data_IF_026200360374
#
_entry.id   IF_026200360374
#
_cell.length_a   1.000
_cell.length_b   1.000
_cell.length_c   1.000
_cell.angle_alpha   90.00
_cell.angle_beta   90.00
_cell.angle_gamma   90.00
#
_symmetry.space_group_name_H-M   'P 1'
#
loop_
_entity.id
_entity.type
_entity.pdbx_description
1 polymer ?
#
# COMPACT_ATOMS: atom_id res chain seq x y z
N UNK A 1 -24.25 -10.33 -55.16
CA UNK A 1 -24.54 -10.14 -53.67
C UNK A 1 -24.37 -11.22 -52.88
N UNK A 2 -23.27 -11.91 -52.70
CA UNK A 2 -21.61 -11.32 -52.37
C UNK A 2 -21.60 -11.24 -51.43
N UNK A 3 -21.21 -11.11 -49.83
CA UNK A 3 -20.42 -11.04 -48.68
C UNK A 3 -21.86 -10.27 -47.57
N UNK A 4 -22.35 -11.22 -46.62
CA UNK A 4 -20.74 -11.55 -45.57
C UNK A 4 -20.02 -10.29 -45.30
N UNK A 5 -20.78 -9.58 -44.29
CA UNK A 5 -19.91 -8.54 -43.60
C UNK A 5 -20.50 -8.81 -42.08
N UNK A 6 -19.74 -10.11 -41.52
CA UNK A 6 -19.27 -9.97 -39.80
C UNK A 6 -18.18 -9.41 -39.74
N UNK A 7 -18.30 -7.77 -38.78
CA UNK A 7 -17.48 -7.41 -38.24
C UNK A 7 -17.96 -7.19 -36.68
N UNK A 8 -18.63 -8.46 -35.82
CA UNK A 8 -18.79 -8.25 -34.39
C UNK A 8 -17.32 -7.54 -33.79
N UNK A 9 -17.38 -6.42 -33.63
CA UNK A 9 -16.03 -6.12 -33.63
C UNK A 9 -15.90 -4.98 -32.03
N UNK A 10 -15.54 -5.84 -31.16
CA UNK A 10 -14.89 -4.73 -30.14
C UNK A 10 -15.98 -4.44 -28.89
N UNK A 11 -16.08 -5.26 -28.31
CA UNK A 11 -16.49 -5.00 -26.69
C UNK A 11 -14.94 -5.13 -26.28
N UNK A 12 -14.29 -3.87 -26.17
CA UNK A 12 -12.81 -3.54 -25.08
C UNK A 12 -13.15 -1.95 -24.52
N UNK A 13 -13.18 -2.19 -23.68
CA UNK A 13 -12.93 -1.11 -22.75
C UNK A 13 -13.77 -1.80 -21.45
N UNK A 14 -13.27 -2.71 -20.61
CA UNK A 14 -13.70 -2.79 -18.99
C UNK A 14 -13.24 -1.65 -18.52
N UNK A 15 -14.24 -1.18 -17.64
CA UNK A 15 -13.65 0.06 -16.89
C UNK A 15 -12.75 -0.23 -15.87
N UNK A 16 -11.90 0.76 -15.47
CA UNK A 16 -11.38 0.64 -14.33
C UNK A 16 -12.20 1.51 -13.95
N UNK A 17 -13.00 0.75 -12.32
CA UNK A 17 -14.20 0.98 -11.85
C UNK A 17 -13.91 2.41 -11.35
N UNK A 18 -14.86 3.29 -11.34
CA UNK A 18 -14.04 4.46 -10.88
C UNK A 18 -14.27 4.22 -9.18
N UNK A 19 -14.81 3.07 -8.44
CA UNK A 19 -14.66 3.08 -6.85
C UNK A 19 -13.50 2.57 -6.63
N UNK A 20 -12.35 2.42 -7.60
CA UNK A 20 -11.15 1.86 -7.02
C UNK A 20 -10.28 2.97 -6.14
N UNK A 21 -9.88 3.23 -5.12
CA UNK A 21 -8.68 3.59 -4.49
C UNK A 21 -7.90 4.33 -5.84
N UNK A 22 -7.31 5.65 -5.84
CA UNK A 22 -6.05 6.05 -6.72
C UNK A 22 -4.58 5.23 -6.49
N UNK A 23 -4.01 4.98 -7.33
CA UNK A 23 -2.97 4.44 -6.54
C UNK A 23 -2.22 5.83 -5.40
N UNK A 24 -2.32 7.40 -5.84
CA UNK A 24 -2.05 8.06 -4.77
C UNK A 24 -2.56 7.60 -3.39
N UNK A 25 -4.08 7.41 -3.31
CA UNK A 25 -4.70 7.33 -2.11
C UNK A 25 -3.85 5.87 -1.73
N UNK A 26 -3.65 4.54 -2.44
CA UNK A 26 -3.35 3.59 -1.70
C UNK A 26 -1.70 3.94 -0.94
N UNK A 27 -1.08 4.86 -1.65
CA UNK A 27 -0.09 4.83 -1.49
C UNK A 27 0.32 5.82 -0.31
N UNK A 28 -0.04 6.48 -0.26
CA UNK A 28 -1.02 7.70 1.01
C UNK A 28 -1.30 6.59 2.39
N UNK A 29 -2.55 6.04 1.81
CA UNK A 29 -2.76 4.95 3.06
C UNK A 29 -1.62 4.13 3.56
N UNK A 30 -0.84 3.68 2.93
CA UNK A 30 0.54 2.75 2.98
C UNK A 30 1.60 3.78 4.14
N UNK A 31 1.76 4.78 4.14
CA UNK A 31 2.46 5.39 4.65
C UNK A 31 2.02 5.93 5.87
N UNK A 32 0.94 6.65 6.03
CA UNK A 32 -0.07 6.73 7.51
C UNK A 32 -0.09 5.53 7.93
N UNK A 33 0.03 4.34 7.62
CA UNK A 33 -0.44 3.50 8.83
C UNK A 33 0.74 3.00 9.27
N UNK A 34 2.19 3.03 8.83
CA UNK A 34 3.57 3.38 8.99
C UNK A 34 3.96 4.26 10.02
N UNK A 35 3.44 5.55 9.75
CA UNK A 35 3.45 6.45 10.67
C UNK A 35 3.17 6.36 11.93
N UNK A 36 1.74 5.80 11.93
CA UNK A 36 0.95 5.35 12.98
C UNK A 36 1.60 4.85 14.10
N UNK A 37 2.07 3.25 13.38
CA UNK A 37 2.80 2.34 13.81
C UNK A 37 3.81 2.98 14.57
N UNK A 38 4.74 3.54 13.76
CA UNK A 38 5.66 4.20 14.43
C UNK A 38 5.97 5.10 15.84
N UNK A 39 4.96 5.90 15.70
CA UNK A 39 3.97 6.95 17.06
C UNK A 39 3.92 6.16 17.86
N UNK A 40 3.09 5.00 17.73
CA UNK A 40 2.69 4.23 18.82
C UNK A 40 3.85 3.32 19.36
N UNK A 41 5.01 2.66 18.79
CA UNK A 41 5.75 2.40 19.02
C UNK A 41 6.96 3.47 20.27
N UNK A 42 6.89 4.39 19.72
CA UNK A 42 7.44 5.83 20.29
C UNK A 42 7.28 6.09 21.55
N UNK A 43 5.69 6.47 21.57
CA UNK A 43 4.86 6.63 22.70
C UNK A 43 4.91 5.96 23.92
N UNK A 44 4.89 4.24 23.59
CA UNK A 44 5.19 3.30 24.30
C UNK A 44 6.70 2.89 25.45
N UNK A 45 7.72 3.53 24.05
CA UNK A 45 9.39 3.68 24.77
C UNK A 45 9.27 4.64 25.84
N UNK A 46 8.15 5.73 25.66
CA UNK A 46 8.78 7.52 26.63
C UNK A 46 7.67 6.26 27.37
N UNK A 47 6.63 6.00 27.66
CA UNK A 47 5.79 5.85 28.49
C UNK A 47 7.04 4.44 29.37
N UNK A 48 7.43 3.59 29.13
CA UNK A 48 8.66 2.89 29.71
C UNK A 48 9.47 3.20 30.34
N UNK A 49 10.29 4.63 29.69
CA UNK A 49 10.99 5.24 30.11
C UNK A 49 10.17 6.30 31.54
N UNK A 50 9.63 7.09 31.61
CA UNK A 50 8.80 7.31 32.19
C UNK A 50 8.36 6.91 33.10
N UNK A 51 8.26 5.56 33.81
CA UNK A 51 8.04 3.90 34.52
C UNK A 51 6.20 4.25 34.32
N UNK A 52 5.55 5.37 33.61
CA UNK A 52 4.21 4.84 33.55
C UNK A 52 3.88 3.45 33.19
N UNK A 53 4.40 2.69 31.48
CA UNK A 53 4.23 1.57 31.37
C UNK A 53 5.42 0.79 32.31
N UNK A 54 5.28 -0.82 32.35
CA UNK A 54 5.76 -1.69 33.37
C UNK A 54 6.24 -2.49 32.71
N UNK A 55 5.34 -3.00 31.64
CA UNK A 55 5.22 -4.11 30.79
C UNK A 55 6.45 -3.95 29.48
N UNK A 56 7.37 -4.49 29.78
CA UNK A 56 8.97 -4.43 28.68
C UNK A 56 8.00 -4.89 27.39
N UNK A 57 7.66 -6.23 27.70
CA UNK A 57 7.36 -7.02 26.92
C UNK A 57 6.12 -6.40 25.72
N UNK A 58 5.26 -5.64 25.66
CA UNK A 58 4.34 -5.03 25.44
C UNK A 58 4.94 -4.04 24.14
N UNK A 59 6.30 -3.41 25.25
CA UNK A 59 6.53 -1.75 24.27
C UNK A 59 7.40 -2.66 23.55
N UNK A 60 8.56 -3.89 23.43
CA UNK A 60 9.19 -4.99 22.23
C UNK A 60 8.46 -5.10 21.53
N UNK A 61 7.06 -6.16 21.94
CA UNK A 61 5.93 -6.09 20.89
C UNK A 61 5.56 -5.45 20.16
N UNK A 62 5.28 -3.81 20.25
CA UNK A 62 4.84 -2.63 19.48
C UNK A 62 5.82 -1.94 18.60
N UNK A 63 7.14 -2.64 19.18
CA UNK A 63 8.31 -2.17 18.36
C UNK A 63 8.45 -3.20 17.16
N UNK A 64 8.46 -4.24 17.56
CA UNK A 64 8.49 -5.30 16.63
C UNK A 64 7.23 -5.19 15.29
N UNK A 65 6.27 -4.54 15.81
CA UNK A 65 4.66 -4.77 15.07
C UNK A 65 5.06 -3.77 14.29
N UNK A 66 5.91 -2.62 14.56
CA UNK A 66 6.42 -1.21 13.67
C UNK A 66 7.49 -1.64 12.66
N UNK A 67 8.49 -2.52 13.07
CA UNK A 67 9.12 -2.77 11.82
C UNK A 67 9.14 -4.18 11.28
N UNK A 68 8.03 -4.78 11.41
CA UNK A 68 7.71 -5.81 10.31
C UNK A 68 6.44 -4.76 9.46
N UNK A 69 5.46 -3.77 9.90
CA UNK A 69 4.51 -2.77 8.74
C UNK A 69 5.92 -2.23 8.33
N UNK A 70 6.79 -1.77 8.70
CA UNK A 70 7.82 -0.93 7.83
C UNK A 70 8.64 -1.79 6.54
N UNK A 71 8.92 -3.04 7.16
CA UNK A 71 8.95 -3.91 6.07
C UNK A 71 7.92 -4.51 4.86
N UNK A 72 7.08 -4.62 5.29
CA UNK A 72 5.79 -4.58 4.80
C UNK A 72 5.67 -3.42 3.61
N UNK A 73 5.73 -2.59 3.94
CA UNK A 73 5.48 -1.27 3.41
C UNK A 73 6.57 -1.01 1.83
N UNK A 74 7.63 -1.38 2.55
CA UNK A 74 8.83 -1.29 1.61
C UNK A 74 8.70 -2.32 0.49
N UNK A 75 8.37 -3.64 0.75
CA UNK A 75 7.66 -4.58 -0.29
C UNK A 75 6.69 -3.81 -1.84
N UNK A 76 5.84 -3.32 -0.75
CA UNK A 76 4.49 -2.88 -1.43
C UNK A 76 4.95 -1.39 -1.97
N UNK A 77 6.10 -0.71 -1.93
CA UNK A 77 6.36 0.57 -2.17
C UNK A 77 7.16 0.20 -3.54
N UNK A 78 7.83 -1.12 -3.10
CA UNK A 78 9.15 -1.30 -4.24
C UNK A 78 8.31 -2.10 -5.61
N UNK A 79 7.00 -3.28 -5.65
CA UNK A 79 5.84 -3.58 -5.89
C UNK A 79 5.22 -2.14 -7.10
N UNK A 80 4.55 -1.13 -5.95
CA UNK A 80 3.95 0.07 -6.50
C UNK A 80 4.80 0.55 -7.81
N UNK A 81 6.02 1.48 -7.96
CA UNK A 81 7.02 1.39 -8.20
C UNK A 81 7.15 1.05 -9.88
N UNK A 82 7.57 -0.42 -9.52
CA UNK A 82 7.47 -1.38 -10.56
C UNK A 82 5.95 -1.34 -11.28
N UNK A 83 4.68 -1.35 -10.88
CA UNK A 83 3.71 -1.48 -11.65
C UNK A 83 3.52 -0.38 -12.47
N UNK A 84 3.89 0.98 -11.77
CA UNK A 84 3.68 2.72 -12.41
C UNK A 84 4.87 2.62 -13.53
N UNK A 85 6.15 1.71 -13.67
CA UNK A 85 7.13 1.86 -14.55
C UNK A 85 6.63 1.37 -15.73
N UNK A 86 6.31 0.04 -15.02
CA UNK A 86 5.29 -0.96 -16.34
C UNK A 86 4.49 -0.35 -17.18
N UNK A 87 3.38 0.33 -16.40
CA UNK A 87 2.69 1.61 -17.41
C UNK A 87 2.67 1.98 -17.74
N UNK A 88 3.73 2.76 -18.02
CA UNK A 88 4.47 4.05 -18.64
C UNK A 88 5.33 3.21 -19.39
N UNK A 89 6.08 1.93 -19.56
CA UNK A 89 6.87 1.78 -21.16
C UNK A 89 5.76 0.98 -22.20
N UNK A 90 4.66 0.39 -21.41
CA UNK A 90 3.44 -0.15 -22.44
C UNK A 90 3.17 0.84 -23.46
N UNK A 91 3.13 2.04 -22.88
CA UNK A 91 2.16 3.12 -23.66
C UNK A 91 3.11 4.23 -24.65
N UNK A 92 4.24 3.28 -24.71
CA UNK A 92 5.73 3.77 -25.58
C UNK A 92 5.74 2.85 -26.86
#
# INVERSE_FOLDING_TARGET
MAEELATRSADKSNPISADAPSFGDMLTKLIEEVDDKQKIADESIKQLATGEETSIQDVVMKLEEADMTFRLMKEIRDKLVAAYKEVMSMSS
#
